data_IF_563403318422
#
_entry.id   IF_563403318422
#
_cell.length_a   1.000
_cell.length_b   1.000
_cell.length_c   1.000
_cell.angle_alpha   90.00
_cell.angle_beta   90.00
_cell.angle_gamma   90.00
#
_symmetry.space_group_name_H-M   'P 1'
#
loop_
_entity.id
_entity.type
_entity.pdbx_description
1 polymer ?
#
# COMPACT_ATOMS: atom_id res chain seq x y z
N UNK A 1 -27.41 -7.09 16.52
CA UNK A 1 -27.88 -6.21 15.52
C UNK A 1 -27.76 -4.54 15.13
N UNK A 2 -28.06 -4.16 16.41
CA UNK A 2 -28.02 -2.64 16.81
C UNK A 2 -26.93 -1.76 15.95
N UNK A 3 -24.93 -2.30 16.25
CA UNK A 3 -23.84 -1.65 16.09
C UNK A 3 -23.77 -1.62 14.57
N UNK A 4 -24.28 -3.03 13.92
CA UNK A 4 -24.00 -3.16 12.13
C UNK A 4 -24.99 -2.53 11.80
N UNK A 5 -26.17 -1.79 12.25
CA UNK A 5 -27.02 -1.11 11.54
C UNK A 5 -26.67 0.06 11.87
N UNK A 6 -26.02 0.59 12.57
CA UNK A 6 -25.33 2.22 13.01
C UNK A 6 -24.18 2.54 12.37
N UNK A 7 -23.32 1.44 12.04
CA UNK A 7 -22.37 1.01 11.34
C UNK A 7 -22.67 1.73 9.79
N UNK A 8 -23.74 0.92 9.33
CA UNK A 8 -23.83 0.74 7.47
C UNK A 8 -24.64 2.74 7.50
N UNK A 9 -25.23 2.91 8.56
CA UNK A 9 -26.05 4.25 8.54
C UNK A 9 -25.17 4.93 8.63
N UNK A 10 -23.86 5.49 9.44
CA UNK A 10 -22.92 6.12 9.32
C UNK A 10 -22.10 6.31 8.49
N UNK A 11 -21.37 5.08 7.63
CA UNK A 11 -20.52 4.43 5.99
C UNK A 11 -21.32 5.32 4.95
N UNK A 12 -22.84 5.25 4.77
CA UNK A 12 -23.66 5.99 3.93
C UNK A 12 -23.43 7.03 4.14
N UNK A 13 -23.36 7.95 5.17
CA UNK A 13 -23.74 9.52 4.89
C UNK A 13 -22.74 10.23 5.12
N UNK A 14 -21.11 9.37 5.35
CA UNK A 14 -19.94 10.06 5.69
C UNK A 14 -18.79 9.30 4.64
N UNK A 15 -18.57 9.86 3.70
CA UNK A 15 -17.57 9.45 2.85
C UNK A 15 -15.90 9.99 3.05
N UNK A 16 -15.96 10.43 4.20
CA UNK A 16 -14.39 11.00 4.70
C UNK A 16 -13.60 9.71 5.00
N UNK A 17 -14.38 8.59 5.67
CA UNK A 17 -13.51 6.69 5.91
C UNK A 17 -13.16 6.48 4.60
N UNK A 18 -14.01 6.74 3.73
CA UNK A 18 -12.98 6.01 2.44
C UNK A 18 -12.50 6.63 1.42
N UNK A 19 -12.16 8.34 1.63
CA UNK A 19 -11.75 9.05 1.31
C UNK A 19 -9.98 8.97 1.95
N UNK A 20 -10.20 9.04 3.27
CA UNK A 20 -8.68 8.75 3.91
C UNK A 20 -8.21 7.13 3.82
N UNK A 21 -8.98 6.65 3.69
CA UNK A 21 -8.77 5.31 3.34
C UNK A 21 -7.31 4.94 1.83
N UNK A 22 -8.07 5.33 1.08
CA UNK A 22 -7.66 5.61 0.13
C UNK A 22 -6.04 6.63 -0.47
N UNK A 23 -6.42 7.91 0.10
CA UNK A 23 -5.07 8.75 0.80
C UNK A 23 -4.65 7.77 1.60
N UNK A 24 -4.38 7.31 2.18
CA UNK A 24 -3.56 6.48 3.00
C UNK A 24 -2.87 5.37 2.42
N UNK A 25 -3.74 4.52 1.88
CA UNK A 25 -3.61 3.36 0.87
C UNK A 25 -2.64 3.99 -0.22
N UNK A 26 -2.30 5.20 -0.97
CA UNK A 26 -1.70 5.88 -1.97
C UNK A 26 -0.80 6.26 -1.46
N UNK A 27 -0.49 6.69 -0.57
CA UNK A 27 0.70 7.28 0.40
C UNK A 27 1.57 6.10 0.59
N UNK A 28 1.21 4.78 1.18
CA UNK A 28 2.11 3.98 1.39
C UNK A 28 2.52 3.17 0.18
N UNK A 29 1.63 2.67 -0.58
CA UNK A 29 2.02 2.56 -2.43
C UNK A 29 3.39 3.11 -2.49
N UNK A 30 3.31 4.54 -2.73
CA UNK A 30 3.95 5.47 -2.98
C UNK A 30 5.25 5.15 -2.16
N UNK A 31 5.28 5.38 -1.06
CA UNK A 31 6.83 5.32 -0.53
C UNK A 31 7.04 3.79 -0.47
N UNK A 32 6.14 2.53 -0.52
CA UNK A 32 7.69 1.26 -0.63
C UNK A 32 7.41 1.67 -1.83
N UNK A 33 6.50 2.19 -2.92
CA UNK A 33 7.92 2.28 -4.74
C UNK A 33 9.03 2.75 -4.59
N UNK A 34 9.20 3.49 -3.64
CA UNK A 34 10.76 4.48 -3.67
C UNK A 34 11.62 4.14 -3.18
N UNK A 35 11.36 2.77 -2.30
CA UNK A 35 12.06 2.09 -1.55
C UNK A 35 12.45 0.72 -2.56
N UNK A 36 11.58 0.26 -3.61
CA UNK A 36 11.74 -0.96 -4.70
C UNK A 36 11.25 -1.43 -3.85
N UNK A 37 10.23 -1.59 -2.95
CA UNK A 37 9.49 -3.00 -2.51
C UNK A 37 8.24 -3.33 -3.66
N UNK A 38 8.49 -4.44 -3.65
CA UNK A 38 7.26 -5.22 -4.97
C UNK A 38 5.81 -5.23 -4.67
N UNK A 39 5.21 -4.35 -4.43
CA UNK A 39 3.66 -3.77 -4.50
C UNK A 39 3.20 -4.78 -5.76
N UNK A 40 2.19 -5.58 -5.42
CA UNK A 40 1.47 -6.36 -6.50
C UNK A 40 0.51 -5.46 -6.90
N UNK A 41 0.64 -4.43 -8.33
CA UNK A 41 -0.23 -3.64 -8.60
C UNK A 41 -1.63 -4.17 -8.57
N UNK A 42 -2.85 -2.98 -8.17
CA UNK A 42 -4.07 -3.39 -7.88
C UNK A 42 -4.78 -1.72 -7.95
N UNK A 43 -6.16 -1.85 -8.54
CA UNK A 43 -6.73 -0.22 -8.17
C UNK A 43 -7.01 -0.14 -6.83
N UNK A 44 -6.93 -1.31 -5.89
CA UNK A 44 -7.79 -1.03 -4.63
C UNK A 44 -7.04 -0.39 -3.28
N UNK A 45 -7.65 -0.68 -2.14
CA UNK A 45 -6.66 -0.18 -0.84
C UNK A 45 -6.29 -1.11 -0.26
N UNK A 46 -5.83 -2.67 -1.03
CA UNK A 46 -5.53 -3.33 -0.54
C UNK A 46 -3.40 -3.33 -1.29
N UNK A 47 -3.00 -3.29 -0.05
CA UNK A 47 -1.49 -3.39 -0.41
C UNK A 47 -0.73 -4.71 -0.12
N UNK A 48 -0.61 -5.71 -1.48
CA UNK A 48 -0.07 -6.87 -1.55
C UNK A 48 1.58 -6.82 -1.97
N UNK A 49 2.15 -7.22 -0.81
CA UNK A 49 3.88 -6.79 -0.85
C UNK A 49 4.47 -8.56 -1.51
N UNK A 50 4.63 -8.44 -2.74
CA UNK A 50 5.17 -10.06 -3.30
C UNK A 50 6.37 -10.37 -2.73
N UNK A 51 6.44 -11.76 -2.23
CA UNK A 51 7.97 -12.35 -1.00
C UNK A 51 7.72 -13.81 -2.01
N UNK A 52 6.84 -14.65 -2.41
CA UNK A 52 7.31 -15.16 -3.55
C UNK A 52 7.73 -16.82 -2.71
N UNK A 53 8.04 -16.87 -1.24
CA UNK A 53 7.96 -18.20 -0.72
C UNK A 53 7.40 -17.76 0.75
N UNK A 54 6.97 -19.36 0.83
CA UNK A 54 6.28 -19.14 2.37
C UNK A 54 6.87 -18.65 3.23
N UNK A 55 8.14 -19.71 3.27
CA UNK A 55 8.73 -19.53 4.72
C UNK A 55 9.49 -18.55 4.77
N UNK A 56 9.88 -17.72 3.72
CA UNK A 56 10.30 -16.32 4.13
C UNK A 56 9.04 -15.25 4.42
N UNK A 57 8.15 -15.41 3.57
CA UNK A 57 6.81 -14.98 4.10
C UNK A 57 6.52 -14.85 5.72
N UNK A 58 6.58 -15.73 5.97
CA UNK A 58 5.87 -16.25 7.24
C UNK A 58 7.18 -15.83 8.30
N UNK A 59 8.48 -15.93 7.95
CA UNK A 59 9.42 -15.05 8.54
C UNK A 59 9.80 -13.15 8.66
N UNK A 60 9.13 -13.29 7.69
CA UNK A 60 8.82 -11.52 7.71
C UNK A 60 7.91 -10.77 8.47
N UNK A 61 6.58 -11.88 8.65
CA UNK A 61 5.52 -11.57 9.36
C UNK A 61 6.02 -12.06 10.39
N UNK A 62 6.51 -12.73 11.28
CA UNK A 62 7.07 -12.93 12.67
C UNK A 62 8.15 -12.02 12.82
N UNK A 63 8.80 -11.56 12.42
CA UNK A 63 10.04 -10.37 12.67
C UNK A 63 9.09 -8.60 12.45
N UNK A 64 8.61 -8.62 11.94
CA UNK A 64 7.77 -7.34 11.97
C UNK A 64 6.83 -7.44 13.30
N UNK A 65 5.90 -8.64 13.94
CA UNK A 65 5.94 -8.51 14.43
C UNK A 65 6.52 -8.68 16.27
N UNK A 66 7.44 -9.42 16.33
CA UNK A 66 8.12 -9.64 17.52
C UNK A 66 9.32 -8.32 17.41
N UNK A 67 9.93 -7.52 16.40
CA UNK A 67 11.15 -7.03 16.62
C UNK A 67 10.57 -5.29 16.07
N UNK A 68 9.66 -5.35 15.58
CA UNK A 68 8.68 -3.84 15.15
C UNK A 68 7.14 -3.99 16.13
N UNK A 69 6.83 -4.94 16.75
CA UNK A 69 5.16 -4.88 17.14
C UNK A 69 4.41 -4.14 15.88
N UNK A 70 4.45 -4.61 14.56
CA UNK A 70 3.85 -4.31 14.02
C UNK A 70 3.06 -5.95 13.05
N UNK A 71 1.75 -6.16 12.98
CA UNK A 71 1.23 -7.12 13.24
C UNK A 71 0.77 -7.16 11.55
N UNK A 72 1.41 -7.82 10.79
CA UNK A 72 1.03 -8.09 9.41
C UNK A 72 1.16 -9.00 8.71
N UNK A 73 -0.14 -10.34 8.44
CA UNK A 73 -0.31 -11.50 7.96
C UNK A 73 0.30 -11.84 6.97
N UNK A 74 1.24 -13.04 7.23
CA UNK A 74 1.89 -13.97 5.66
C UNK A 74 1.01 -14.59 5.57
N UNK A 75 0.44 -14.46 4.08
CA UNK A 75 -0.50 -15.06 2.92
C UNK A 75 0.13 -15.68 1.97
N UNK A 76 -0.06 -17.39 2.50
CA UNK A 76 0.38 -18.40 2.18
C UNK A 76 -0.48 -19.51 1.04
N UNK A 77 -0.40 -20.47 0.60
CA UNK A 77 -1.13 -21.72 0.11
C UNK A 77 -2.25 -21.96 1.31
N UNK A 78 -3.18 -22.48 0.71
CA UNK A 78 -4.19 -22.46 0.08
C UNK A 78 -4.82 -20.97 -0.27
N UNK A 79 -4.62 -19.95 -0.12
CA UNK A 79 -5.51 -18.82 -0.04
C UNK A 79 -4.51 -17.83 -1.37
N UNK A 80 -3.28 -18.38 -1.06
CA UNK A 80 -2.80 -18.02 -2.64
C UNK A 80 -1.40 -19.24 -3.70
N UNK A 81 -1.55 -19.24 -4.69
CA UNK A 81 -0.83 -20.19 -5.19
C UNK A 81 0.12 -20.37 -4.78
N UNK A 82 1.13 -21.11 -4.77
CA UNK A 82 2.47 -21.09 -4.30
C UNK A 82 3.38 -20.69 -4.84
N UNK A 83 4.02 -19.47 -4.93
CA UNK A 83 5.31 -18.93 -5.67
C UNK A 83 4.35 -17.21 -5.65
N UNK A 84 2.98 -17.50 -4.99
CA UNK A 84 2.49 -15.94 -5.26
C UNK A 84 2.19 -15.28 -3.55
N UNK A 85 2.87 -16.37 -2.64
CA UNK A 85 3.04 -15.47 -1.05
C UNK A 85 4.13 -14.17 -1.14
N UNK A 86 2.65 -13.43 0.35
CA UNK A 86 2.94 -12.29 0.07
C UNK A 86 2.16 -11.87 1.34
N UNK A 87 2.75 -10.06 1.73
CA UNK A 87 2.16 -9.72 3.04
C UNK A 87 0.85 -8.85 2.65
N UNK A 88 -0.16 -8.99 3.13
CA UNK A 88 -1.18 -8.34 2.84
C UNK A 88 -1.35 -7.00 4.20
N UNK A 89 -1.35 -6.08 3.47
CA UNK A 89 -1.44 -4.88 4.10
C UNK A 89 -3.19 -3.83 3.98
N UNK A 90 -3.91 -3.50 4.69
CA UNK A 90 -4.78 -2.88 4.11
C UNK A 90 -4.82 -1.35 5.60
N UNK A 91 -4.02 -0.41 5.26
CA UNK A 91 -4.59 0.79 5.85
C UNK A 91 -6.06 1.19 5.99
N UNK A 92 -6.16 1.96 6.60
CA UNK A 92 -7.86 2.15 7.45
C UNK A 92 -7.54 4.06 7.51
N UNK A 93 -8.64 4.41 7.66
CA UNK A 93 -8.44 5.53 8.12
C UNK A 93 -7.62 6.04 9.65
N UNK A 94 -7.18 5.34 10.68
CA UNK A 94 -6.48 5.06 12.13
C UNK A 94 -5.09 5.34 11.64
N UNK A 95 -4.93 5.12 10.19
CA UNK A 95 -3.44 4.49 9.95
C UNK A 95 -3.01 6.22 9.84
N UNK A 96 -2.39 6.96 10.90
CA UNK A 96 -1.57 8.42 10.96
C UNK A 96 -0.39 8.17 10.17
N UNK A 97 0.38 9.08 9.77
CA UNK A 97 1.43 9.03 9.11
C UNK A 97 2.41 8.65 9.97
N UNK A 98 2.91 8.73 11.43
CA UNK A 98 3.61 8.09 12.23
C UNK A 98 3.51 6.72 12.16
N UNK A 99 2.47 5.99 12.01
CA UNK A 99 2.08 4.84 11.53
C UNK A 99 2.53 4.22 10.32
N UNK A 100 2.08 4.76 9.22
CA UNK A 100 2.81 4.65 7.76
C UNK A 100 4.51 4.35 7.83
N UNK A 101 4.89 5.66 8.33
CA UNK A 101 6.57 6.05 8.14
C UNK A 101 7.04 4.97 8.86
N UNK A 102 6.63 4.29 10.16
CA UNK A 102 7.36 3.21 11.01
C UNK A 102 7.17 2.02 10.10
N UNK A 103 5.59 1.63 9.53
CA UNK A 103 5.48 0.51 8.90
C UNK A 103 6.62 0.20 7.43
N UNK A 104 6.47 1.05 7.03
CA UNK A 104 7.49 1.36 5.70
C UNK A 104 8.86 1.45 5.64
N UNK A 105 9.32 1.84 7.13
CA UNK A 105 10.72 1.83 7.57
C UNK A 105 11.13 0.33 7.70
N UNK A 106 10.03 -0.38 8.79
CA UNK A 106 10.62 -1.79 9.11
C UNK A 106 10.07 -2.71 8.05
N UNK A 107 9.39 -2.47 7.42
CA UNK A 107 9.11 -4.08 5.54
C UNK A 107 10.47 -3.38 4.97
N UNK A 108 11.07 -2.51 4.76
CA UNK A 108 12.49 -2.08 4.11
C UNK A 108 13.96 -2.17 4.78
N UNK A 109 13.45 -2.47 6.25
CA UNK A 109 14.36 -3.52 6.85
C UNK A 109 14.52 -4.73 7.22
N UNK A 110 13.41 -5.17 7.31
CA UNK A 110 13.36 -6.96 7.11
C UNK A 110 13.69 -7.24 5.31
N UNK A 111 13.38 -6.24 5.06
CA UNK A 111 13.46 -7.23 2.98
C UNK A 111 14.82 -7.25 2.97
N UNK A 112 16.07 -5.84 3.37
CA UNK A 112 17.04 -5.90 3.65
C UNK A 112 17.87 -6.88 4.35
N UNK A 113 17.24 -7.11 5.33
CA UNK A 113 17.96 -8.11 6.37
C UNK A 113 17.65 -9.71 6.05
N UNK A 114 16.37 -9.99 4.69
CA UNK A 114 16.18 -11.11 4.57
C UNK A 114 16.66 -11.84 3.25
N UNK A 115 17.29 -10.42 2.63
CA UNK A 115 17.90 -10.90 1.04
C UNK A 115 16.52 -11.38 0.06
N UNK A 116 15.07 -10.20 0.56
CA UNK A 116 14.11 -10.51 -0.23
C UNK A 116 14.11 -9.98 -1.52
N UNK A 117 14.05 -10.54 -2.61
CA UNK A 117 13.90 -9.25 -3.66
C UNK A 117 12.97 -8.40 -3.75
N UNK A 118 13.67 -7.22 -4.24
CA UNK A 118 13.07 -6.05 -4.59
C UNK A 118 12.59 -5.95 -6.08
N UNK A 119 11.35 -5.10 -6.49
CA UNK A 119 11.42 -4.57 -7.81
C UNK A 119 11.74 -4.84 -8.94
N UNK A 120 13.22 -4.16 -9.02
CA UNK A 120 13.91 -4.58 -9.64
C UNK A 120 14.80 -6.04 -10.28
N UNK A 121 14.54 -6.84 -8.73
CA UNK A 121 15.21 -8.15 -9.32
C UNK A 121 14.50 -8.82 -9.48
N UNK A 122 13.39 -8.44 -9.10
CA UNK A 122 11.98 -9.54 -9.82
C UNK A 122 11.98 -9.06 -11.73
N UNK A 123 11.83 -7.78 -11.69
CA UNK A 123 12.31 -6.75 -13.16
C UNK A 123 13.41 -7.82 -14.05
N UNK A 124 14.38 -7.88 -13.58
CA UNK A 124 15.57 -8.71 -13.95
C UNK A 124 15.15 -10.19 -14.39
N UNK A 125 14.26 -10.78 -13.62
CA UNK A 125 13.97 -12.08 -13.88
C UNK A 125 13.06 -11.80 -15.00
N UNK A 126 12.18 -11.00 -15.66
CA UNK A 126 11.17 -10.96 -16.40
C UNK A 126 9.40 -10.85 -15.63
N UNK A 127 10.00 -10.08 -14.69
CA UNK A 127 8.84 -9.56 -13.98
C UNK A 127 7.82 -11.18 -13.01
N UNK A 128 7.04 -10.48 -12.26
CA UNK A 128 5.62 -11.61 -11.73
C UNK A 128 4.52 -11.15 -11.53
N UNK A 129 3.38 -11.17 -11.74
CA UNK A 129 1.92 -10.92 -11.62
C UNK A 129 2.27 -9.30 -11.49
N UNK A 130 2.54 -8.99 -12.49
CA UNK A 130 2.96 -7.18 -12.63
C UNK A 130 3.70 -6.70 -11.74
N UNK A 131 4.55 -7.34 -11.02
CA UNK A 131 5.78 -6.60 -10.41
C UNK A 131 6.87 -6.88 -10.94
N UNK A 132 7.77 -5.65 -11.74
CA UNK A 132 8.81 -5.56 -12.48
C UNK A 132 8.49 -6.27 -14.05
N UNK A 133 7.27 -5.86 -14.27
CA UNK A 133 6.74 -6.48 -16.03
C UNK A 133 6.94 -4.77 -16.28
N UNK A 134 7.44 -5.17 -17.72
CA UNK A 134 7.75 -3.77 -18.65
C UNK A 134 6.55 -3.00 -18.75
N UNK A 135 6.94 -1.78 -18.72
CA UNK A 135 5.23 -0.69 -18.58
C UNK A 135 4.44 -0.97 -20.25
N UNK A 136 3.13 -1.39 -19.94
CA UNK A 136 2.58 -2.37 -21.23
C UNK A 136 1.58 -2.85 -20.47
N UNK A 137 1.88 -3.95 -19.25
CA UNK A 137 0.93 -5.21 -18.80
C UNK A 137 0.37 -3.71 -17.94
N UNK A 138 -1.28 -3.44 -18.86
CA UNK A 138 -2.13 -2.37 -18.24
C UNK A 138 -2.44 -2.20 -16.26
N UNK A 139 -1.98 -1.34 -16.47
CA UNK A 139 -1.68 -0.66 -14.75
C UNK A 139 -3.29 -0.35 -14.81
N UNK A 140 -4.40 -1.14 -14.06
CA UNK A 140 -5.63 -0.96 -13.86
C UNK A 140 -5.72 0.83 -13.09
N UNK A 141 -6.24 1.30 -13.67
CA UNK A 141 -6.74 2.79 -13.04
C UNK A 141 -7.51 2.79 -11.19
N UNK A 142 -6.70 3.48 -10.88
CA UNK A 142 -7.62 3.31 -9.18
C UNK A 142 -9.07 3.34 -9.49
N UNK A 143 -9.50 2.64 -8.38
CA UNK A 143 -11.36 2.72 -8.90
C UNK A 143 -11.75 3.91 -8.16
N UNK A 144 -10.64 4.84 -6.97
CA UNK A 144 -11.22 5.97 -6.70
C UNK A 144 -10.31 7.25 -7.60
N UNK A 145 -11.02 7.76 -8.42
CA UNK A 145 -10.36 9.08 -9.08
C UNK A 145 -9.70 9.97 -8.56
N UNK A 146 -8.95 10.94 -9.00
CA UNK A 146 -8.49 12.02 -8.13
C UNK A 146 -9.43 13.13 -7.88
N UNK A 147 -10.35 13.26 -8.64
CA UNK A 147 -11.81 14.01 -8.80
C UNK A 147 -12.73 13.76 -7.75
N UNK A 148 -13.03 12.43 -7.41
CA UNK A 148 -13.69 11.41 -6.34
C UNK A 148 -12.85 11.81 -4.72
N UNK A 149 -11.89 12.21 -4.87
CA UNK A 149 -10.92 12.13 -3.64
C UNK A 149 -10.62 13.81 -3.34
N UNK A 150 -11.59 14.52 -4.47
CA UNK A 150 -10.88 16.14 -4.05
C UNK A 150 -9.25 16.79 -4.13
N UNK A 151 -8.57 15.93 -4.96
CA UNK A 151 -7.49 16.44 -5.19
C UNK A 151 -6.54 16.51 -6.59
N UNK A 152 -8.06 16.12 -7.30
CA UNK A 152 -7.79 16.68 -9.11
C UNK A 152 -6.23 17.69 -9.01
N UNK A 153 -6.98 19.01 -8.60
CA UNK A 153 -6.33 20.92 -8.22
C UNK A 153 -4.75 20.27 -7.93
N UNK A 154 -4.12 19.73 -6.68
CA UNK A 154 -3.32 19.47 -5.97
C UNK A 154 -2.52 18.55 -7.18
N UNK A 155 -2.85 17.54 -8.11
CA UNK A 155 -2.31 16.99 -9.19
C UNK A 155 -1.90 17.70 -10.03
N UNK A 156 -2.48 18.32 -10.66
CA UNK A 156 -2.46 18.85 -11.82
C UNK A 156 -1.23 20.57 -11.77
N UNK A 157 -1.72 20.96 -10.66
CA UNK A 157 -0.55 21.86 -10.11
C UNK A 157 1.19 21.29 -10.09
N UNK A 158 0.51 19.91 -10.16
CA UNK A 158 2.20 19.53 -9.95
C UNK A 158 2.63 19.16 -10.73
N UNK A 159 2.19 17.95 -11.93
CA UNK A 159 2.53 18.12 -13.44
C UNK A 159 2.76 19.15 -13.92
N UNK A 160 2.32 20.44 -13.45
CA UNK A 160 2.90 21.98 -14.27
C UNK A 160 4.50 22.09 -13.56
N UNK A 161 4.48 21.72 -11.84
CA UNK A 161 5.69 22.06 -11.42
C UNK A 161 6.87 21.01 -11.57
N UNK A 162 6.67 20.18 -11.52
CA UNK A 162 7.92 19.12 -11.93
C UNK A 162 7.97 18.43 -10.93
N UNK A 163 7.52 18.40 -9.47
CA UNK A 163 8.08 17.60 -8.57
C UNK A 163 7.36 16.15 -9.26
N UNK A 164 7.96 15.33 -8.31
CA UNK A 164 7.39 14.00 -8.91
C UNK A 164 6.13 13.85 -7.17
N UNK A 165 5.22 13.11 -7.73
CA UNK A 165 4.14 12.31 -7.02
C UNK A 165 4.22 11.86 -5.25
N UNK A 166 5.66 11.48 -5.47
CA UNK A 166 6.01 11.42 -3.71
C UNK A 166 6.06 12.89 -2.94
N UNK A 167 4.55 12.93 -2.40
CA UNK A 167 4.77 13.83 -1.08
C UNK A 167 3.15 14.73 -1.52
N UNK A 168 2.46 14.42 -2.22
CA UNK A 168 1.20 15.23 -2.38
C UNK A 168 0.49 14.45 -1.45
N UNK A 169 0.22 13.13 -1.76
CA UNK A 169 -0.93 12.24 -0.83
C UNK A 169 -0.07 12.78 0.31
N UNK A 170 0.76 12.92 0.93
CA UNK A 170 1.12 13.17 2.13
C UNK A 170 0.56 15.31 2.52
N UNK A 171 1.13 15.55 1.36
CA UNK A 171 0.21 17.20 2.13
C UNK A 171 -0.83 17.66 1.93
N UNK A 172 -1.87 16.62 1.21
CA UNK A 172 -3.12 16.28 1.17
C UNK A 172 -3.71 15.61 2.83
N UNK A 173 -3.41 15.09 3.37
CA UNK A 173 -3.90 14.32 4.59
C UNK A 173 -2.73 15.33 5.72
N UNK A 174 -2.17 15.83 5.39
CA UNK A 174 -1.64 16.68 6.66
C UNK A 174 -2.72 18.06 6.69
N UNK A 175 -3.62 18.46 4.97
CA UNK A 175 -4.60 19.18 5.32
C UNK A 175 -5.83 18.82 5.67
N UNK A 176 -6.15 17.45 5.78
CA UNK A 176 -7.60 16.78 6.36
C UNK A 176 -7.07 17.13 7.85
N UNK A 177 -6.31 16.22 8.14
CA UNK A 177 -5.50 16.49 9.79
C UNK A 177 -5.98 17.68 10.83
N UNK A 178 -5.79 18.73 9.90
CA UNK A 178 -6.27 20.22 10.49
C UNK A 178 -7.69 20.82 10.01
N UNK A 179 -8.46 20.09 9.84
CA UNK A 179 -9.98 20.68 9.19
C UNK A 179 -10.99 19.85 9.76
#
# INVERSE_FOLDING_TARGET
MAGAKTAIEYQMGYNGDRRLQQLHTRAVKEALGERDIPVIPNPSHIIPILVGNAELAKRASDMLLSDYQIYVQSINYPTVPVGQERLRITPTPGHTREFRDQLVAAVDAIWTKLDLKRTSAWAAEGGFIGVGEAEGAAAEQPLWTDGQLGIEAAVDDIKASGHGAAGITEALLAREATA
#
